data_IF_723010418111
#
_entry.id   IF_723010418111
#
_cell.length_a   1.000
_cell.length_b   1.000
_cell.length_c   1.000
_cell.angle_alpha   90.00
_cell.angle_beta   90.00
_cell.angle_gamma   90.00
#
_symmetry.space_group_name_H-M   'P 1'
#
loop_
_entity.id
_entity.type
_entity.pdbx_description
1 polymer ?
#
# COMPACT_ATOMS: atom_id res chain seq x y z
N UNK A 1 -25.06 30.06 27.90
CA UNK A 1 -24.24 30.14 28.28
C UNK A 1 -23.37 31.11 26.94
N UNK A 2 -22.83 31.68 27.03
CA UNK A 2 -22.06 32.68 26.32
C UNK A 2 -20.79 31.98 25.62
N UNK A 3 -20.72 31.02 24.67
CA UNK A 3 -19.94 30.24 23.53
C UNK A 3 -18.52 31.51 23.72
N UNK A 4 -17.72 31.27 24.18
CA UNK A 4 -16.60 31.95 23.62
C UNK A 4 -16.24 31.99 22.24
N UNK A 5 -16.28 33.26 21.41
CA UNK A 5 -16.01 32.68 20.07
C UNK A 5 -14.58 32.35 19.54
N UNK A 6 -14.40 31.71 18.54
CA UNK A 6 -13.00 31.46 18.51
C UNK A 6 -12.41 32.89 17.83
N UNK A 7 -11.31 33.27 18.26
CA UNK A 7 -10.66 34.57 17.34
C UNK A 7 -10.13 34.26 15.99
N UNK A 8 -10.25 35.09 14.78
CA UNK A 8 -9.86 34.88 13.46
C UNK A 8 -8.45 34.45 13.42
N UNK A 9 -7.63 35.26 14.72
CA UNK A 9 -6.28 35.07 14.73
C UNK A 9 -5.87 33.57 14.92
N UNK A 10 -6.54 32.90 16.35
CA UNK A 10 -6.47 31.20 16.92
C UNK A 10 -6.74 30.19 15.49
N UNK A 11 -7.43 29.99 14.44
CA UNK A 11 -8.16 29.77 13.73
C UNK A 11 -6.70 29.68 12.15
N UNK A 12 -6.45 31.03 12.23
CA UNK A 12 -5.09 31.47 10.78
C UNK A 12 -3.73 30.70 11.67
N UNK A 13 -3.82 30.71 12.99
CA UNK A 13 -2.55 30.06 13.26
C UNK A 13 -2.40 28.65 13.60
N UNK A 14 -3.35 28.14 13.73
CA UNK A 14 -3.64 26.62 13.40
C UNK A 14 -3.40 26.33 11.83
N UNK A 15 -4.03 26.69 11.32
CA UNK A 15 -4.10 26.30 9.64
C UNK A 15 -2.32 26.28 9.15
N UNK A 16 -1.99 27.65 9.44
CA UNK A 16 -0.37 27.72 9.02
C UNK A 16 0.34 26.91 9.54
N UNK A 17 0.32 26.23 10.71
CA UNK A 17 1.32 25.36 11.60
C UNK A 17 0.90 24.07 10.57
N UNK A 18 -0.20 23.43 10.43
CA UNK A 18 -0.79 22.17 9.69
C UNK A 18 -0.11 22.35 8.19
N UNK A 19 0.12 23.16 7.43
CA UNK A 19 0.02 23.47 5.80
C UNK A 19 1.70 23.20 5.92
N UNK A 20 2.55 23.73 6.87
CA UNK A 20 3.82 23.23 6.74
C UNK A 20 4.39 21.81 6.77
N UNK A 21 3.95 20.77 7.92
CA UNK A 21 3.88 19.48 7.69
C UNK A 21 3.15 18.56 6.72
N UNK A 22 1.59 19.22 6.09
CA UNK A 22 1.30 18.88 5.15
C UNK A 22 1.54 18.87 3.79
N UNK A 23 2.30 19.64 3.59
CA UNK A 23 2.95 19.88 2.28
C UNK A 23 4.00 18.66 1.89
N UNK A 24 4.46 18.37 2.86
CA UNK A 24 5.56 17.37 2.99
C UNK A 24 5.43 15.85 3.31
N UNK A 25 4.06 15.48 3.82
CA UNK A 25 3.99 14.66 4.20
C UNK A 25 2.51 13.99 2.66
N UNK A 26 2.03 14.64 2.26
CA UNK A 26 1.20 14.92 1.15
C UNK A 26 2.29 13.85 0.21
N UNK A 27 3.05 14.60 -0.30
CA UNK A 27 3.45 13.72 -1.68
C UNK A 27 4.28 12.24 -0.85
N UNK A 28 5.17 12.55 0.26
CA UNK A 28 6.00 11.35 0.81
C UNK A 28 4.64 9.81 1.11
N UNK A 29 3.79 10.45 1.21
CA UNK A 29 2.29 9.16 1.44
C UNK A 29 2.34 8.86 0.32
N UNK A 30 2.18 9.27 -0.36
CA UNK A 30 2.07 8.68 -1.92
C UNK A 30 2.61 7.45 -2.49
N UNK A 31 4.40 8.29 -1.82
CA UNK A 31 5.30 6.99 -2.22
C UNK A 31 5.38 5.94 -1.56
N UNK A 32 5.34 6.31 -0.41
CA UNK A 32 5.33 5.12 0.68
C UNK A 32 3.73 4.15 0.44
N UNK A 33 2.69 4.48 -0.01
CA UNK A 33 2.04 3.54 -0.25
C UNK A 33 1.72 2.76 -1.76
N UNK A 34 2.92 3.39 -2.61
CA UNK A 34 3.20 2.16 -3.69
C UNK A 34 4.42 1.81 -3.06
N UNK A 35 4.95 1.80 -2.42
CA UNK A 35 6.05 1.07 -1.51
C UNK A 35 5.41 0.15 -0.79
N UNK A 36 4.65 0.76 -0.18
CA UNK A 36 3.80 -0.23 0.86
C UNK A 36 3.31 -1.54 -0.37
N UNK A 37 2.63 -1.44 -1.66
CA UNK A 37 2.17 -2.25 -2.31
C UNK A 37 3.07 -3.36 -3.07
N UNK A 38 4.47 -2.46 -3.12
CA UNK A 38 5.50 -3.12 -4.11
C UNK A 38 6.20 -4.43 -2.88
N UNK A 39 6.20 -3.82 -1.75
CA UNK A 39 6.98 -4.82 -0.43
C UNK A 39 5.73 -5.96 -0.43
N UNK A 40 4.44 -5.71 -0.49
CA UNK A 40 3.28 -6.91 -0.26
C UNK A 40 3.57 -7.80 -1.72
N UNK A 41 3.63 -6.97 -2.72
CA UNK A 41 3.72 -8.14 -3.96
C UNK A 41 5.13 -8.90 -3.90
N UNK A 42 5.69 -8.48 -3.56
CA UNK A 42 7.59 -9.25 -3.09
C UNK A 42 7.05 -10.28 -2.41
N UNK A 43 6.64 -9.81 -1.33
CA UNK A 43 6.46 -10.85 -0.27
C UNK A 43 5.92 -12.51 -0.67
N UNK A 44 4.32 -11.94 -1.55
CA UNK A 44 3.67 -12.44 -2.23
C UNK A 44 4.49 -13.57 -2.87
N UNK A 45 5.30 -13.02 -3.92
CA UNK A 45 6.13 -13.73 -4.65
C UNK A 45 7.43 -14.56 -4.20
N UNK A 46 7.64 -14.15 -2.93
CA UNK A 46 8.80 -14.83 -2.66
C UNK A 46 7.93 -15.86 -1.69
N UNK A 47 6.90 -16.02 -1.08
CA UNK A 47 6.00 -17.09 -0.69
C UNK A 47 5.42 -17.92 -1.54
N UNK A 48 5.01 -17.60 -3.02
CA UNK A 48 5.07 -18.52 -3.92
C UNK A 48 6.05 -19.60 -4.22
N UNK A 49 7.17 -18.10 -4.73
CA UNK A 49 8.27 -19.45 -5.12
C UNK A 49 9.11 -20.65 -4.30
N UNK A 50 8.67 -19.89 -3.14
CA UNK A 50 8.63 -21.07 -1.81
C UNK A 50 8.00 -21.94 -2.34
N UNK A 51 6.68 -21.77 -2.05
CA UNK A 51 5.87 -23.29 -2.59
C UNK A 51 5.84 -23.23 -3.52
N UNK A 52 6.32 -23.22 -4.58
CA UNK A 52 6.50 -23.73 -5.85
C UNK A 52 7.94 -24.79 -6.24
N UNK A 53 9.03 -24.33 -5.33
CA UNK A 53 10.08 -25.30 -5.26
C UNK A 53 9.57 -26.19 -3.97
N UNK A 54 9.43 -26.02 -3.16
CA UNK A 54 9.19 -27.00 -2.30
C UNK A 54 7.52 -28.66 -3.10
N UNK A 55 7.09 -27.75 -3.83
CA UNK A 55 5.86 -28.88 -4.92
C UNK A 55 7.35 -29.23 -5.48
N UNK A 56 7.86 -28.74 -6.55
CA UNK A 56 8.87 -29.55 -7.06
C UNK A 56 9.88 -30.34 -6.64
N UNK A 57 10.60 -30.01 -5.44
CA UNK A 57 10.83 -31.19 -4.57
C UNK A 57 10.27 -32.10 -4.19
N UNK A 58 8.95 -32.84 -3.83
CA UNK A 58 8.12 -33.57 -3.47
C UNK A 58 7.74 -34.33 -4.81
N UNK A 59 8.26 -33.78 -5.88
CA UNK A 59 6.91 -34.19 -7.47
C UNK A 59 8.30 -34.79 -8.60
N UNK A 60 9.35 -34.71 -7.97
CA UNK A 60 10.08 -34.95 -9.48
C UNK A 60 10.43 -33.92 -10.39
N UNK A 61 10.42 -32.69 -9.55
CA UNK A 61 11.12 -31.38 -10.71
C UNK A 61 9.84 -31.11 -11.33
N UNK A 62 8.40 -31.33 -11.44
CA UNK A 62 7.50 -30.93 -11.63
C UNK A 62 6.56 -29.75 -11.11
N UNK A 63 6.36 -28.65 -11.92
CA UNK A 63 5.45 -27.96 -11.65
C UNK A 63 4.07 -28.17 -11.61
N UNK A 64 3.66 -27.56 -10.77
CA UNK A 64 1.75 -27.57 -10.59
C UNK A 64 1.33 -26.50 -12.13
N UNK A 65 0.86 -27.56 -12.63
CA UNK A 65 -0.26 -27.35 -14.16
C UNK A 65 -0.73 -26.32 -13.90
N UNK A 66 -0.63 -25.19 -14.61
CA UNK A 66 -2.08 -24.13 -14.11
C UNK A 66 -2.95 -24.36 -15.55
N UNK A 67 -4.27 -24.50 -15.05
CA UNK A 67 -5.35 -24.60 -15.80
C UNK A 67 -5.74 -23.34 -16.40
N UNK A 68 -5.30 -22.88 -17.30
CA UNK A 68 -5.81 -21.55 -17.93
C UNK A 68 -7.20 -21.69 -18.64
N UNK A 69 -8.50 -21.10 -18.04
CA UNK A 69 -9.70 -21.05 -17.67
C UNK A 69 -9.61 -19.85 -19.08
N UNK A 70 -9.18 -19.56 -20.30
CA UNK A 70 -9.60 -18.49 -21.13
C UNK A 70 -10.59 -17.81 -20.80
N UNK A 71 -10.28 -16.90 -20.09
CA UNK A 71 -12.03 -16.24 -19.90
C UNK A 71 -11.86 -15.59 -21.00
N UNK A 72 -13.06 -15.43 -21.56
CA UNK A 72 -13.55 -14.39 -23.23
C UNK A 72 -13.66 -12.75 -22.66
N UNK A 73 -12.87 -12.17 -23.14
CA UNK A 73 -12.65 -10.47 -22.63
C UNK A 73 -14.24 -9.63 -23.27
N UNK A 74 -14.66 -8.93 -22.57
CA UNK A 74 -15.50 -8.27 -23.69
C UNK A 74 -14.96 -7.46 -24.69
#
# INVERSE_FOLDING_TARGET
MRAAGFTLIELLVVIAIIAIPAAILFPVFAQARESAYKATCSSNLRQLGTAFSMYAIDYDDTLARVASRASPTP
#
